data_IF_310920926998
#
_entry.id   IF_310920926998
#
_cell.length_a   1.000
_cell.length_b   1.000
_cell.length_c   1.000
_cell.angle_alpha   90.00
_cell.angle_beta   90.00
_cell.angle_gamma   90.00
#
_symmetry.space_group_name_H-M   'P 1'
#
loop_
_entity.id
_entity.type
_entity.pdbx_description
1 polymer ?
#
# COMPACT_ATOMS: atom_id res chain seq x y z
N UNK A 1 -5.74 -14.32 8.12
CA UNK A 1 -5.19 -13.55 7.09
C UNK A 1 -5.76 -12.84 6.24
N UNK A 2 -5.96 -11.96 5.99
CA UNK A 2 -6.69 -11.12 5.52
C UNK A 2 -6.51 -10.52 4.43
N UNK A 3 -6.64 -10.11 3.17
CA UNK A 3 -6.83 -10.70 2.15
C UNK A 3 -7.65 -9.14 0.84
N UNK A 4 -6.95 -8.59 0.35
CA UNK A 4 -7.77 -7.77 -0.50
C UNK A 4 -6.98 -7.67 -1.90
N UNK A 5 -7.62 -7.77 -2.93
CA UNK A 5 -6.34 -7.36 -4.39
C UNK A 5 -7.82 -7.09 -4.94
N UNK A 6 -7.05 -5.78 -6.14
CA UNK A 6 -7.45 -4.87 -6.79
C UNK A 6 -6.66 -4.95 -8.39
N UNK A 7 -7.29 -4.80 -9.44
CA UNK A 7 -6.66 -4.06 -10.83
C UNK A 7 -7.20 -3.00 -11.43
N UNK A 8 -6.56 -2.61 -11.74
CA UNK A 8 -7.18 -0.96 -12.35
C UNK A 8 -6.33 -0.27 -13.22
N UNK A 9 -6.78 0.57 -14.26
CA UNK A 9 -5.70 1.22 -14.97
C UNK A 9 -5.64 3.03 -14.32
N UNK A 10 -4.29 2.87 -15.15
CA UNK A 10 -4.41 4.68 -14.89
C UNK A 10 -3.54 5.22 -16.10
N UNK A 11 -3.84 6.84 -16.18
CA UNK A 11 -3.47 7.17 -17.48
C UNK A 11 -1.59 7.43 -17.65
N UNK A 12 -0.65 7.70 -16.80
CA UNK A 12 0.62 7.81 -15.93
C UNK A 12 1.45 6.76 -17.00
N UNK A 13 2.02 7.36 -17.71
CA UNK A 13 3.68 5.86 -18.21
C UNK A 13 3.81 5.19 -16.72
N UNK A 14 4.60 4.10 -16.73
CA UNK A 14 4.73 2.70 -15.69
C UNK A 14 5.74 3.57 -15.10
N UNK A 15 6.87 4.19 -15.32
CA UNK A 15 7.95 4.78 -14.90
C UNK A 15 7.16 5.59 -13.89
N UNK A 16 6.93 6.60 -14.19
CA UNK A 16 6.35 7.77 -13.42
C UNK A 16 5.56 7.29 -12.47
N UNK A 17 4.94 5.73 -12.46
CA UNK A 17 3.90 5.65 -11.31
C UNK A 17 4.59 4.59 -10.60
N UNK A 18 5.55 4.03 -10.90
CA UNK A 18 6.48 3.47 -10.14
C UNK A 18 7.27 4.11 -9.24
N UNK A 19 7.61 5.60 -9.35
CA UNK A 19 8.70 6.32 -9.17
C UNK A 19 7.67 7.41 -8.25
N UNK A 20 6.58 7.20 -8.17
CA UNK A 20 5.42 8.23 -7.48
C UNK A 20 5.85 6.99 -5.69
N UNK A 21 5.14 5.92 -6.51
CA UNK A 21 4.25 5.08 -5.19
C UNK A 21 5.57 4.25 -4.35
N UNK A 22 6.71 4.52 -5.25
CA UNK A 22 8.34 3.92 -4.64
C UNK A 22 8.38 4.65 -3.32
N UNK A 23 7.73 5.72 -3.06
CA UNK A 23 7.75 6.48 -1.36
C UNK A 23 6.52 6.16 -1.22
N UNK A 24 6.83 5.33 0.22
CA UNK A 24 5.66 4.99 0.83
C UNK A 24 5.51 6.20 1.84
N UNK A 25 5.76 7.23 1.72
CA UNK A 25 5.18 8.74 2.27
C UNK A 25 4.33 9.36 1.48
N UNK A 26 3.91 8.74 0.00
CA UNK A 26 2.61 9.05 -0.62
C UNK A 26 1.59 8.51 -0.49
N UNK A 27 1.93 7.03 0.50
CA UNK A 27 0.26 6.62 0.59
C UNK A 27 -0.54 7.56 1.72
N UNK A 28 -0.11 8.56 2.08
CA UNK A 28 -0.85 9.74 3.16
C UNK A 28 -1.74 10.20 1.89
N UNK A 29 -1.89 10.09 0.82
CA UNK A 29 -2.49 10.88 -0.32
C UNK A 29 -3.82 9.73 -1.13
N UNK A 30 -2.63 8.55 -1.35
CA UNK A 30 -3.57 7.20 -1.98
C UNK A 30 -4.16 6.20 -1.06
N UNK A 31 -3.99 5.93 0.20
CA UNK A 31 -4.16 4.64 1.37
C UNK A 31 -5.23 5.48 2.09
N UNK A 32 -6.20 5.28 2.58
CA UNK A 32 -7.99 5.98 2.89
C UNK A 32 -7.51 5.40 4.32
N UNK A 33 -7.04 4.61 4.72
CA UNK A 33 -6.25 3.93 6.38
C UNK A 33 -4.96 4.70 6.56
N UNK A 34 -4.74 5.14 5.92
CA UNK A 34 -3.05 6.25 5.98
C UNK A 34 -3.61 7.65 7.12
N UNK A 35 -3.24 7.86 8.32
CA UNK A 35 -2.95 9.55 8.60
C UNK A 35 -2.05 10.10 8.67
N UNK A 36 -1.02 9.40 8.69
CA UNK A 36 0.21 10.08 8.55
C UNK A 36 1.11 9.06 8.20
N UNK A 37 2.37 8.96 7.41
CA UNK A 37 3.62 8.05 6.43
C UNK A 37 5.25 8.97 6.49
N UNK A 38 5.74 8.39 7.13
CA UNK A 38 6.78 9.79 7.18
C UNK A 38 8.30 8.44 7.30
N UNK A 39 9.37 9.25 6.40
CA UNK A 39 10.43 8.43 6.42
C UNK A 39 11.30 8.08 7.50
N UNK A 40 11.79 7.62 7.76
CA UNK A 40 12.36 7.66 9.31
C UNK A 40 14.47 7.70 9.38
N UNK A 41 14.48 7.69 7.93
CA UNK A 41 15.56 8.42 7.66
C UNK A 41 16.10 9.33 6.88
N UNK A 42 17.80 9.64 6.53
CA UNK A 42 17.47 10.86 5.47
C UNK A 42 17.62 10.14 3.91
N UNK A 43 18.00 10.54 3.13
CA UNK A 43 18.51 10.22 1.46
C UNK A 43 17.62 9.34 0.74
N UNK A 44 17.49 9.19 -0.72
CA UNK A 44 16.68 8.50 -1.78
C UNK A 44 16.19 7.52 -1.07
N UNK A 45 14.82 6.89 -1.73
CA UNK A 45 13.84 6.06 -1.27
C UNK A 45 15.05 4.76 -2.19
N UNK A 46 15.13 3.84 -1.51
CA UNK A 46 15.84 2.01 -1.93
C UNK A 46 15.07 1.32 -1.21
N UNK A 47 15.50 0.35 -1.55
CA UNK A 47 15.02 -1.27 -0.62
C UNK A 47 16.04 -1.53 0.51
N UNK A 48 15.31 -1.43 1.57
CA UNK A 48 15.67 -0.71 2.84
C UNK A 48 15.46 0.07 3.39
N UNK A 49 14.53 0.73 2.71
CA UNK A 49 14.19 2.61 3.40
C UNK A 49 13.30 2.32 4.42
N UNK A 50 12.30 2.96 5.27
CA UNK A 50 11.61 2.83 6.04
C UNK A 50 11.07 3.93 6.22
N UNK A 51 9.81 3.40 6.75
CA UNK A 51 8.88 4.79 7.19
C UNK A 51 7.96 4.63 8.41
N UNK A 52 7.66 5.47 9.14
CA UNK A 52 6.44 5.30 10.11
C UNK A 52 5.21 5.82 9.73
N UNK A 53 4.63 4.77 9.96
CA UNK A 53 2.85 4.74 9.34
C UNK A 53 1.75 4.25 10.36
N UNK A 54 1.34 5.56 10.58
CA UNK A 54 0.05 5.80 11.47
C UNK A 54 -1.31 5.43 10.67
N UNK A 55 -1.97 4.33 11.29
CA UNK A 55 -3.32 3.60 10.26
C UNK A 55 -4.42 3.79 11.12
N UNK A 56 -5.44 4.76 10.76
CA UNK A 56 -7.07 4.19 11.09
C UNK A 56 -7.51 3.28 10.85
N UNK A 57 -8.23 2.38 11.99
CA UNK A 57 -9.19 1.69 11.29
C UNK A 57 -10.13 1.28 12.55
N UNK A 58 -11.66 1.34 12.41
CA UNK A 58 -12.50 1.73 13.00
C UNK A 58 -12.24 2.34 14.06
N UNK A 59 -11.71 3.73 14.05
CA UNK A 59 -11.92 5.12 14.64
C UNK A 59 -10.57 4.78 15.76
N UNK A 60 -9.64 3.78 15.62
CA UNK A 60 -8.60 3.59 16.24
C UNK A 60 -6.98 3.45 15.47
N UNK A 61 -6.20 4.40 15.97
CA UNK A 61 -4.85 4.52 15.51
C UNK A 61 -3.94 3.21 15.49
N UNK A 62 -2.95 2.66 14.65
CA UNK A 62 -2.11 1.81 14.63
C UNK A 62 -1.00 2.22 14.21
N UNK A 63 -0.03 1.95 14.97
CA UNK A 63 1.11 2.35 14.34
C UNK A 63 2.01 1.29 13.84
N UNK A 64 2.64 1.45 12.49
CA UNK A 64 3.35 0.46 12.10
C UNK A 64 4.84 1.20 11.46
N UNK A 65 5.65 -0.27 11.52
CA UNK A 65 7.29 0.42 10.69
C UNK A 65 6.94 -0.01 9.39
N UNK A 66 6.83 0.48 8.45
CA UNK A 66 6.95 -0.27 6.65
C UNK A 66 8.19 0.04 6.16
N UNK A 67 9.28 -1.22 5.54
CA UNK A 67 10.06 -1.31 4.67
C UNK A 67 9.68 -1.61 3.16
N UNK A 68 10.38 -1.11 2.53
CA UNK A 68 10.24 -1.52 0.80
C UNK A 68 11.15 -2.28 0.91
N UNK A 69 10.79 -3.66 0.56
CA UNK A 69 11.56 -4.85 0.53
C UNK A 69 12.11 -5.78 -0.82
N UNK A 70 11.17 -5.03 -1.32
CA UNK A 70 11.42 -5.42 -3.17
C UNK A 70 11.02 -4.38 -4.15
N UNK A 71 12.17 -3.73 -5.18
CA UNK A 71 11.83 -2.79 -5.88
C UNK A 71 12.40 -3.44 -7.13
N UNK A 72 11.61 -3.86 -7.94
CA UNK A 72 11.79 -4.60 -9.39
C UNK A 72 11.31 -4.00 -10.78
N UNK A 73 11.82 -3.60 -12.02
CA UNK A 73 10.63 -3.27 -12.97
C UNK A 73 9.72 -4.27 -13.20
N UNK A 74 8.36 -3.54 -12.85
CA UNK A 74 6.86 -3.66 -12.60
C UNK A 74 6.45 -4.06 -11.10
N UNK A 75 7.47 -4.43 -10.23
CA UNK A 75 7.04 -4.58 -8.79
C UNK A 75 7.38 -3.54 -7.86
N UNK A 76 6.36 -3.29 -6.90
CA UNK A 76 6.91 -2.69 -5.56
C UNK A 76 6.38 -3.63 -4.55
N UNK A 77 6.72 -4.38 -3.51
CA UNK A 77 6.68 -4.31 -2.59
C UNK A 77 7.20 -4.03 -0.75
N UNK A 78 6.01 -3.75 -0.10
CA UNK A 78 6.27 -3.03 0.84
C UNK A 78 5.72 -3.97 2.35
N UNK A 79 6.54 -4.27 3.34
CA UNK A 79 6.14 -4.58 4.64
C UNK A 79 6.01 -3.88 5.78
N UNK A 80 4.99 -3.97 5.98
CA UNK A 80 4.80 -2.97 7.32
C UNK A 80 4.12 -4.20 8.97
N UNK A 81 5.01 -3.59 9.81
CA UNK A 81 5.06 -4.88 11.06
C UNK A 81 4.95 -3.41 12.35
N UNK A 82 4.24 -4.45 13.06
CA UNK A 82 4.41 -4.21 14.75
C UNK A 82 4.10 -5.19 15.65
N UNK A 83 4.03 -5.18 16.86
CA UNK A 83 3.70 -6.53 17.71
C UNK A 83 2.44 -7.18 17.22
N UNK A 84 1.20 -6.74 16.36
CA UNK A 84 -0.09 -7.60 16.82
C UNK A 84 -0.06 -7.76 15.02
N UNK A 85 0.19 -7.14 14.30
CA UNK A 85 0.24 -7.60 12.57
C UNK A 85 1.54 -7.46 11.79
N UNK A 86 1.36 -8.53 10.84
CA UNK A 86 2.48 -7.78 9.53
C UNK A 86 1.74 -7.45 8.71
N UNK A 87 1.55 -6.33 7.73
CA UNK A 87 1.00 -5.87 6.81
C UNK A 87 1.70 -5.96 5.69
N UNK A 88 1.31 -6.60 4.55
CA UNK A 88 2.08 -6.20 2.89
C UNK A 88 1.37 -6.24 1.93
N UNK A 89 2.11 -5.00 1.16
CA UNK A 89 1.32 -4.45 -0.04
C UNK A 89 2.13 -5.03 -1.20
N UNK A 90 1.13 -5.36 -2.13
CA UNK A 90 2.34 -5.96 -3.24
C UNK A 90 1.60 -5.71 -4.08
N UNK A 91 2.44 -4.66 -4.88
CA UNK A 91 2.08 -3.45 -6.35
C UNK A 91 2.73 -4.44 -7.27
N UNK A 92 2.23 -4.84 -8.65
CA UNK A 92 2.56 -5.03 -9.88
C UNK A 92 2.16 -4.32 -11.01
N UNK A 93 2.84 -3.86 -12.16
CA UNK A 93 2.75 -2.68 -13.00
C UNK A 93 2.62 -3.49 -14.24
N UNK A 94 2.06 -2.95 -15.30
CA UNK A 94 2.12 -3.40 -16.46
C UNK A 94 1.92 -2.54 -17.57
N UNK A 95 2.41 -1.71 -18.44
CA UNK A 95 2.22 -0.68 -19.74
C UNK A 95 1.05 -1.23 -20.58
N UNK A 96 0.62 -0.54 -20.85
CA UNK A 96 -0.42 -0.52 -21.67
C UNK A 96 -0.48 0.12 -23.19
N UNK A 97 -0.82 -0.08 -23.87
CA UNK A 97 -0.46 -0.04 -25.14
C UNK A 97 -0.66 1.69 -25.79
N UNK A 98 -1.87 2.02 -24.87
CA UNK A 98 -2.15 3.47 -24.84
C UNK A 98 -0.86 4.68 -24.13
N UNK A 99 -0.15 4.14 -22.99
CA UNK A 99 1.16 4.58 -22.54
C UNK A 99 0.61 4.37 -21.46
N UNK A 100 -0.49 4.17 -20.81
CA UNK A 100 -1.02 4.21 -19.19
C UNK A 100 -0.43 3.01 -18.71
N UNK A 101 -0.97 2.71 -17.17
CA UNK A 101 -0.07 1.60 -16.47
C UNK A 101 -1.22 0.82 -15.98
N UNK A 102 -1.21 -0.55 -15.76
CA UNK A 102 -2.42 -1.17 -15.10
C UNK A 102 -1.41 -1.87 -13.77
N UNK A 103 -2.40 -1.57 -12.87
CA UNK A 103 -2.06 -1.26 -11.30
C UNK A 103 -2.63 -3.02 -11.27
N UNK A 104 -1.98 -3.75 -9.92
CA UNK A 104 -2.21 -4.67 -9.53
C UNK A 104 -1.81 -4.64 -8.26
N UNK A 105 -2.91 -4.12 -7.22
CA UNK A 105 -2.62 -4.25 -6.01
C UNK A 105 -2.98 -5.16 -4.92
N UNK A 106 -1.96 -5.74 -3.73
CA UNK A 106 -2.57 -6.59 -2.90
C UNK A 106 -2.12 -6.34 -2.04
N UNK A 107 -3.29 -6.13 -0.57
CA UNK A 107 -2.94 -6.13 0.43
C UNK A 107 -2.93 -7.03 1.38
N UNK A 108 -2.04 -7.68 2.43
CA UNK A 108 -2.44 -8.70 2.70
C UNK A 108 -1.87 -8.31 4.19
N UNK A 109 -2.82 -8.78 5.29
CA UNK A 109 -2.82 -8.45 6.99
C UNK A 109 -2.50 -10.18 7.67
N UNK A 110 -1.34 -10.67 8.14
CA UNK A 110 -1.82 -11.31 9.08
C UNK A 110 -1.45 -11.30 10.42
N UNK A 111 -2.53 -11.59 11.32
CA UNK A 111 -2.67 -10.84 12.21
C UNK A 111 -1.41 -12.18 13.06
N UNK A 112 -0.84 -11.78 14.62
CA UNK A 112 -0.02 -12.17 15.45
C UNK A 112 -0.99 -12.61 16.35
N UNK A 113 -0.95 -14.02 17.53
CA UNK A 113 -1.16 -14.43 18.73
C UNK A 113 -2.99 -14.65 18.91
N UNK A 114 -3.76 -14.12 19.89
CA UNK A 114 -4.71 -14.48 19.77
C UNK A 114 -5.77 -13.53 18.98
N UNK A 115 -4.87 -12.24 18.53
CA UNK A 115 -5.74 -11.63 17.63
C UNK A 115 -6.14 -11.63 16.27
N UNK A 116 -5.18 -13.43 15.72
CA UNK A 116 -5.48 -13.91 14.56
C UNK A 116 -7.05 -14.18 13.94
N UNK A 117 -7.78 -14.96 15.42
CA UNK A 117 -8.93 -15.24 15.60
C UNK A 117 -10.05 -14.65 15.25
N UNK A 118 -9.78 -12.97 14.78
CA UNK A 118 -10.70 -11.98 14.60
C UNK A 118 -10.28 -11.71 13.33
N UNK A 119 -9.28 -12.39 12.87
CA UNK A 119 -9.18 -11.92 10.82
C UNK A 119 -10.30 -11.70 9.91
N UNK A 120 -10.56 -12.98 9.99
CA UNK A 120 -12.32 -13.11 9.26
C UNK A 120 -13.33 -12.13 9.77
N UNK A 121 -13.42 -11.78 10.44
CA UNK A 121 -14.55 -10.97 10.65
C UNK A 121 -14.52 -9.15 10.47
N UNK A 122 -13.23 -9.19 9.64
CA UNK A 122 -12.81 -7.79 9.47
C UNK A 122 -12.76 -7.58 7.92
N UNK A 123 -12.91 -8.68 7.28
CA UNK A 123 -12.75 -9.40 5.71
C UNK A 123 -13.62 -8.20 4.91
N UNK A 124 -14.96 -8.11 5.20
CA UNK A 124 -15.86 -7.23 4.51
C UNK A 124 -15.02 -5.75 4.66
N UNK A 125 -14.68 -5.13 5.63
CA UNK A 125 -13.95 -3.87 6.06
C UNK A 125 -13.08 -3.53 5.39
N UNK A 126 -12.45 -4.71 5.35
CA UNK A 126 -11.23 -4.68 4.14
C UNK A 126 -11.37 -4.77 2.79
N UNK A 127 -12.43 -5.20 2.38
CA UNK A 127 -12.82 -4.96 1.48
C UNK A 127 -13.70 -3.63 0.54
N UNK A 128 -14.02 -3.01 1.41
CA UNK A 128 -14.72 -1.85 1.31
C UNK A 128 -13.29 -0.69 1.41
N UNK A 129 -12.52 -0.94 1.96
CA UNK A 129 -10.98 -0.38 2.20
C UNK A 129 -10.48 -0.26 0.73
N UNK A 130 -10.15 -1.77 0.19
CA UNK A 130 -9.86 -2.34 -1.01
C UNK A 130 -10.51 -1.17 -2.29
N UNK A 131 -11.76 -1.27 -2.50
CA UNK A 131 -12.60 -0.64 -3.47
C UNK A 131 -12.07 1.35 -3.12
N UNK A 132 -11.54 1.99 -1.92
CA UNK A 132 -11.10 3.14 -1.48
C UNK A 132 -10.08 3.59 -1.75
N UNK A 133 -8.97 2.49 -1.91
CA UNK A 133 -7.83 2.47 -2.09
C UNK A 133 -7.72 2.28 -4.12
N UNK A 134 -8.23 1.94 -4.50
CA UNK A 134 -8.58 1.71 -5.38
C UNK A 134 -9.32 3.12 -6.34
N UNK A 135 -10.00 3.92 -6.15
CA UNK A 135 -10.17 5.13 -6.49
C UNK A 135 -9.31 6.44 -5.93
N UNK A 136 -9.14 6.46 -4.74
CA UNK A 136 -8.12 7.02 -4.61
C UNK A 136 -6.64 6.98 -5.19
N UNK A 137 -6.43 5.93 -5.41
CA UNK A 137 -4.89 5.78 -5.64
C UNK A 137 -4.95 6.47 -7.17
N UNK A 138 -6.43 5.93 -7.77
CA UNK A 138 -6.61 6.04 -9.42
C UNK A 138 -6.20 7.69 -9.26
N UNK A 139 -7.55 8.38 -8.26
CA UNK A 139 -7.44 9.75 -8.98
C UNK A 139 -6.28 10.91 -8.83
N UNK A 140 -5.69 9.82 -7.48
CA UNK A 140 -4.10 11.07 -7.18
C UNK A 140 -3.10 10.48 -7.91
N UNK A 141 -2.61 9.35 -9.03
CA UNK A 141 -1.68 9.12 -10.03
C UNK A 141 -2.28 9.74 -11.37
N UNK A 142 -3.17 9.79 -11.22
CA UNK A 142 -3.93 10.42 -13.31
C UNK A 142 -4.00 12.45 -12.77
N UNK A 143 -3.45 12.99 -11.50
CA UNK A 143 -3.72 14.00 -11.59
C UNK A 143 -2.05 14.29 -11.08
N UNK A 144 -0.91 12.96 -11.48
CA UNK A 144 0.22 13.84 -11.54
C UNK A 144 1.07 14.95 -12.41
#
# INVERSE_FOLDING_TARGET
>A
MVSVKRSFDVSKPVESVIDYLADFAHAEAWDPGTKSCKPTGPGPVAVGSTWHNVSVFRGKETELTYRLVKREPGRLVFEGTNKSATSTDDMSFEALPAGGTRITYQANIKFHGLIKLVGWAVQGEFNKLGDLTQAQMTRVINAL
#
